data_IF_290806721031
#
_entry.id   IF_290806721031
#
_cell.length_a   1.000
_cell.length_b   1.000
_cell.length_c   1.000
_cell.angle_alpha   90.00
_cell.angle_beta   90.00
_cell.angle_gamma   90.00
#
_symmetry.space_group_name_H-M   'P 1'
#
loop_
_entity.id
_entity.type
_entity.pdbx_description
1 polymer ?
#
# COMPACT_ATOMS: atom_id res chain seq x y z
N UNK A 1 -9.94 -16.87 21.37
CA UNK A 1 -8.80 -17.02 21.41
C UNK A 1 -8.12 -15.72 21.26
N UNK A 2 -7.01 -15.14 21.81
CA UNK A 2 -6.11 -14.01 21.81
C UNK A 2 -5.25 -13.84 20.72
N UNK A 3 -4.78 -13.05 20.10
CA UNK A 3 -3.62 -13.22 18.93
C UNK A 3 -3.11 -11.65 19.17
N UNK A 4 -1.70 -11.83 19.07
CA UNK A 4 -0.91 -10.53 19.08
C UNK A 4 -0.11 -10.57 18.10
N UNK A 5 -0.06 -9.57 17.30
CA UNK A 5 0.20 -9.35 15.58
C UNK A 5 1.47 -8.09 16.03
N UNK A 6 2.32 -8.42 15.93
CA UNK A 6 3.73 -7.34 15.79
C UNK A 6 4.07 -7.32 14.25
N UNK A 7 4.00 -6.04 13.51
CA UNK A 7 4.68 -6.30 12.22
C UNK A 7 4.66 -4.41 12.24
N UNK A 8 5.07 -4.67 10.70
CA UNK A 8 4.85 -2.58 9.74
C UNK A 8 3.88 -2.30 9.78
N UNK A 9 3.77 -0.99 9.75
CA UNK A 9 2.39 -0.46 9.89
C UNK A 9 2.80 0.88 8.83
N UNK A 10 2.38 1.06 7.65
CA UNK A 10 2.97 2.09 6.69
C UNK A 10 1.75 2.70 6.37
N UNK A 11 2.07 4.08 5.60
CA UNK A 11 0.95 4.73 4.17
C UNK A 11 1.51 4.07 3.14
N UNK A 12 1.02 3.60 2.39
CA UNK A 12 0.42 3.12 1.06
C UNK A 12 0.46 4.06 0.20
N UNK A 13 0.79 4.40 -0.88
CA UNK A 13 0.47 5.61 -1.96
C UNK A 13 0.05 4.98 -3.21
N UNK A 14 -1.04 4.94 -3.11
CA UNK A 14 -1.29 4.48 -4.74
C UNK A 14 -1.35 5.19 -5.95
N UNK A 15 -0.67 5.05 -7.06
CA UNK A 15 -0.39 5.75 -8.64
C UNK A 15 -1.00 4.94 -9.64
N UNK A 16 -2.46 5.25 -10.14
CA UNK A 16 -2.68 4.52 -11.13
C UNK A 16 -2.39 5.14 -12.35
N UNK A 17 -1.43 4.56 -13.16
CA UNK A 17 -1.08 4.49 -14.50
C UNK A 17 -0.86 4.14 -15.41
N UNK A 18 -1.07 4.08 -16.57
CA UNK A 18 -1.70 3.00 -17.88
C UNK A 18 -0.50 2.01 -18.12
N UNK A 19 0.72 2.13 -17.62
CA UNK A 19 1.80 0.93 -17.58
C UNK A 19 2.79 1.26 -16.57
N UNK A 20 3.83 0.89 -16.14
CA UNK A 20 5.03 0.70 -15.46
C UNK A 20 5.67 1.84 -16.13
N UNK A 21 6.42 2.86 -15.49
CA UNK A 21 6.98 3.67 -16.67
C UNK A 21 8.24 3.28 -16.51
N UNK A 22 9.39 3.15 -17.63
CA UNK A 22 11.08 2.81 -18.14
C UNK A 22 11.28 3.78 -17.62
N UNK A 23 12.96 3.75 -17.56
CA UNK A 23 13.60 4.49 -16.98
C UNK A 23 14.17 5.54 -17.75
N UNK A 24 13.51 7.34 -16.86
CA UNK A 24 14.13 8.04 -17.54
C UNK A 24 12.40 8.55 -17.67
N UNK A 25 11.37 8.07 -17.77
CA UNK A 25 10.79 8.42 -18.63
C UNK A 25 9.44 9.41 -16.70
N UNK A 26 9.42 10.44 -17.67
CA UNK A 26 8.08 11.02 -16.65
C UNK A 26 6.83 11.18 -16.90
N UNK A 27 5.53 10.48 -15.98
CA UNK A 27 4.38 10.18 -16.60
C UNK A 27 2.96 10.91 -15.32
N UNK A 28 2.29 11.53 -16.18
CA UNK A 28 0.78 11.81 -15.27
C UNK A 28 0.27 10.87 -14.89
N UNK A 29 -0.07 10.84 -13.42
CA UNK A 29 -1.00 9.46 -13.10
C UNK A 29 -2.35 10.00 -13.27
N UNK A 30 -3.26 8.87 -13.29
CA UNK A 30 -4.73 8.73 -13.92
C UNK A 30 -5.18 9.01 -12.64
N UNK A 31 -5.53 8.38 -11.40
CA UNK A 31 -5.21 8.65 -10.06
C UNK A 31 -4.95 8.15 -8.92
N UNK A 32 -4.33 9.05 -7.80
CA UNK A 32 -4.06 8.74 -6.66
C UNK A 32 -4.92 8.58 -5.45
N UNK A 33 -4.23 7.70 -4.46
CA UNK A 33 -4.84 7.54 -3.12
C UNK A 33 -3.82 7.10 -2.44
N UNK A 34 -4.29 7.53 -0.99
CA UNK A 34 -3.64 6.99 0.10
C UNK A 34 -4.05 6.09 1.17
N UNK A 35 -4.03 5.24 1.64
CA UNK A 35 -4.16 3.93 2.36
C UNK A 35 -3.37 3.27 3.32
N UNK A 36 -4.39 2.88 4.10
CA UNK A 36 -3.16 2.55 5.42
C UNK A 36 -2.29 0.94 4.85
N UNK A 37 -1.58 0.20 5.09
CA UNK A 37 -1.22 -0.92 4.67
C UNK A 37 0.30 -0.99 5.87
N UNK A 38 1.06 -1.88 5.16
CA UNK A 38 2.11 -2.51 5.78
C UNK A 38 1.52 -4.01 6.42
N UNK A 39 2.42 -4.81 6.26
CA UNK A 39 2.39 -6.21 6.72
C UNK A 39 1.44 -6.07 7.66
N UNK A 40 1.96 -6.02 9.19
CA UNK A 40 1.72 -5.90 10.52
C UNK A 40 0.12 -5.40 10.21
N UNK A 41 -0.06 -4.27 9.73
CA UNK A 41 -1.74 -3.57 9.77
C UNK A 41 -2.39 -4.80 9.17
N UNK A 42 -1.99 -4.98 7.60
CA UNK A 42 -3.23 -5.77 6.46
C UNK A 42 -2.88 -7.41 7.56
N UNK A 43 -2.16 -7.68 8.00
CA UNK A 43 -2.68 -9.19 8.99
C UNK A 43 -3.46 -8.78 10.24
N UNK A 44 -3.11 -8.36 10.68
CA UNK A 44 -4.28 -7.58 11.87
C UNK A 44 -5.75 -7.45 11.78
N UNK A 45 -5.86 -6.55 10.47
CA UNK A 45 -7.23 -6.17 10.04
C UNK A 45 -7.96 -7.75 9.30
N UNK A 46 -6.87 -8.74 8.25
CA UNK A 46 -7.72 -9.75 8.43
C UNK A 46 -8.03 -10.57 9.41
N UNK A 47 -7.53 -10.59 10.53
CA UNK A 47 -7.90 -11.55 11.85
C UNK A 47 -9.04 -10.63 12.36
N UNK A 48 -9.42 -9.18 12.00
CA UNK A 48 -10.29 -9.00 12.67
C UNK A 48 -11.92 -8.96 12.15
#
# INVERSE_FOLDING_TARGET
MTVFNLGSINIDLFYQVPHFPSAGETMTTLGHSRMLGGKGANQSIALA
#
